data_IF_978721597660
#
_entry.id   IF_978721597660
#
_cell.length_a   1.000
_cell.length_b   1.000
_cell.length_c   1.000
_cell.angle_alpha   90.00
_cell.angle_beta   90.00
_cell.angle_gamma   90.00
#
_symmetry.space_group_name_H-M   'P 1'
#
loop_
_entity.id
_entity.type
_entity.pdbx_description
1 polymer ?
#
# COMPACT_ATOMS: atom_id res chain seq x y z
N UNK A 1 0.68 18.18 11.30
CA UNK A 1 2.13 18.20 10.78
C UNK A 1 1.71 17.05 9.97
N UNK A 2 1.07 17.10 8.49
CA UNK A 2 1.58 16.30 7.24
C UNK A 2 2.53 15.62 7.18
N UNK A 3 3.38 14.64 8.07
CA UNK A 3 4.79 13.69 8.05
C UNK A 3 4.47 13.26 6.80
N UNK A 4 4.90 13.39 6.22
CA UNK A 4 5.24 12.43 4.49
C UNK A 4 5.58 11.35 5.45
N UNK A 5 4.74 10.50 5.31
CA UNK A 5 5.21 9.29 5.65
C UNK A 5 6.51 8.89 4.50
N UNK A 6 7.21 7.82 5.09
CA UNK A 6 8.21 7.09 4.45
C UNK A 6 7.97 6.23 3.28
N UNK A 7 6.54 5.79 3.64
CA UNK A 7 6.58 4.93 2.73
C UNK A 7 5.42 5.83 1.21
N UNK A 8 5.11 7.10 1.75
CA UNK A 8 4.50 8.13 0.34
C UNK A 8 5.50 8.43 -0.33
N UNK A 9 6.79 8.45 0.42
CA UNK A 9 7.86 8.96 -0.94
C UNK A 9 8.26 7.95 -1.40
N UNK A 10 8.53 6.55 -1.07
CA UNK A 10 9.00 5.36 -1.20
C UNK A 10 7.87 5.07 -2.89
N UNK A 11 7.00 5.01 -2.44
CA UNK A 11 5.85 5.04 -3.60
C UNK A 11 5.74 5.95 -5.02
N UNK A 12 5.83 7.04 -3.98
CA UNK A 12 5.75 8.19 -5.10
C UNK A 12 7.61 7.74 -6.58
N UNK A 13 8.68 7.35 -5.75
CA UNK A 13 9.99 7.58 -6.31
C UNK A 13 10.13 5.79 -7.19
N UNK A 14 9.48 4.80 -6.45
CA UNK A 14 9.69 3.62 -7.01
C UNK A 14 8.20 2.95 -7.42
N UNK A 15 7.37 3.63 -7.44
CA UNK A 15 5.64 3.23 -7.80
C UNK A 15 6.04 2.22 -8.67
N UNK A 16 6.74 1.32 -9.97
CA UNK A 16 6.73 0.58 -10.91
C UNK A 16 7.56 -1.01 -9.93
N UNK A 17 8.33 -0.54 -9.06
CA UNK A 17 9.00 -1.14 -8.29
C UNK A 17 8.11 -1.85 -7.02
N UNK A 18 7.19 -1.15 -6.08
CA UNK A 18 6.31 -1.19 -5.76
C UNK A 18 5.21 -2.41 -6.26
N UNK A 19 5.10 -1.99 -7.45
CA UNK A 19 3.78 -2.78 -7.97
C UNK A 19 4.17 -4.10 -7.95
N UNK A 20 5.73 -4.30 -8.63
CA UNK A 20 6.45 -5.18 -9.29
C UNK A 20 6.31 -6.83 -7.82
N UNK A 21 6.96 -5.92 -6.14
CA UNK A 21 7.21 -6.69 -5.52
C UNK A 21 5.77 -7.01 -5.07
N UNK A 22 4.66 -6.29 -4.80
CA UNK A 22 3.68 -6.84 -3.77
C UNK A 22 2.45 -6.96 -4.40
N UNK A 23 2.45 -6.65 -5.69
CA UNK A 23 1.14 -7.08 -7.04
C UNK A 23 1.85 -7.56 -8.14
N UNK A 24 2.92 -8.70 -8.22
CA UNK A 24 3.25 -8.70 -9.51
C UNK A 24 2.57 -9.31 -10.71
N UNK A 25 1.05 -10.09 -10.67
CA UNK A 25 0.80 -10.09 -11.37
C UNK A 25 -0.41 -8.93 -12.29
N UNK A 26 -1.01 -7.69 -11.26
CA UNK A 26 -1.47 -6.88 -11.49
C UNK A 26 -0.36 -6.27 -12.28
N UNK A 27 0.96 -5.60 -11.77
CA UNK A 27 2.34 -5.23 -12.49
C UNK A 27 2.25 -5.71 -13.74
N UNK A 28 1.78 -6.76 -14.76
CA UNK A 28 2.28 -7.71 -15.52
C UNK A 28 1.02 -6.86 -16.45
N UNK A 29 0.11 -6.57 -16.32
CA UNK A 29 -1.15 -5.86 -16.82
C UNK A 29 -1.09 -4.60 -17.13
N UNK A 30 0.19 -3.51 -16.26
CA UNK A 30 0.58 -2.59 -16.47
C UNK A 30 0.98 -2.32 -17.56
N UNK A 31 0.67 -1.07 -18.57
CA UNK A 31 1.55 -0.67 -19.86
C UNK A 31 3.01 0.44 -19.32
N UNK A 32 3.56 -0.14 -18.48
CA UNK A 32 4.64 0.97 -18.54
C UNK A 32 5.48 2.33 -19.42
N UNK A 33 5.02 1.48 -20.76
CA UNK A 33 5.46 2.34 -21.52
C UNK A 33 4.62 3.89 -21.76
N UNK A 34 3.11 3.67 -21.23
CA UNK A 34 2.59 5.02 -21.30
C UNK A 34 2.88 5.56 -19.92
N UNK A 35 3.80 5.50 -19.14
CA UNK A 35 4.19 5.90 -17.54
C UNK A 35 2.96 5.73 -16.96
N UNK A 36 2.92 7.09 -16.00
CA UNK A 36 1.84 7.13 -14.44
C UNK A 36 1.77 8.13 -14.28
N UNK A 37 0.46 8.29 -13.49
CA UNK A 37 -0.08 9.86 -13.04
C UNK A 37 -0.45 9.86 -11.46
N UNK A 38 0.27 10.26 -10.42
CA UNK A 38 -0.19 10.67 -9.30
C UNK A 38 -1.22 11.18 -9.18
N UNK A 39 -2.22 11.21 -8.56
CA UNK A 39 -3.83 11.38 -8.21
C UNK A 39 -3.80 11.97 -7.10
N UNK A 40 -2.65 12.59 -6.34
CA UNK A 40 -3.00 13.39 -4.96
C UNK A 40 -3.88 14.14 -4.34
N UNK A 41 -4.18 15.03 -5.19
CA UNK A 41 -4.91 16.32 -5.14
C UNK A 41 -6.46 16.04 -4.86
N UNK A 42 -6.73 14.88 -6.34
CA UNK A 42 -8.04 14.68 -6.27
C UNK A 42 -8.30 13.61 -5.39
N UNK A 43 -7.42 12.60 -4.53
CA UNK A 43 -7.95 12.13 -3.95
C UNK A 43 -8.11 12.86 -1.96
N UNK A 44 -7.12 13.80 -1.86
CA UNK A 44 -6.94 14.77 -0.66
C UNK A 44 -8.82 15.95 -0.67
N UNK A 45 -9.05 16.08 -2.41
CA UNK A 45 -10.78 16.61 -2.49
C UNK A 45 -11.68 15.39 -2.12
N UNK A 46 -11.53 14.26 -2.51
CA UNK A 46 -12.68 12.81 -2.17
C UNK A 46 -13.13 12.90 -0.76
N UNK A 47 -11.54 12.13 -0.07
CA UNK A 47 -11.51 12.05 1.28
C UNK A 47 -11.67 13.36 2.57
N UNK A 48 -11.75 14.67 2.10
CA UNK A 48 -11.93 15.79 3.04
C UNK A 48 -13.03 15.66 3.82
N UNK A 49 -14.01 14.78 3.33
CA UNK A 49 -15.69 14.93 3.80
C UNK A 49 -15.72 14.05 5.04
N UNK A 50 -14.93 12.94 4.89
CA UNK A 50 -14.74 11.67 5.60
C UNK A 50 -13.64 11.84 6.76
N UNK A 51 -14.30 11.67 8.19
CA UNK A 51 -13.72 11.82 8.92
C UNK A 51 -12.84 10.04 9.31
N UNK A 52 -11.66 11.22 9.33
CA UNK A 52 -10.31 10.10 9.34
C UNK A 52 -9.53 9.81 10.08
N UNK A 53 -9.42 8.60 10.73
CA UNK A 53 -8.37 8.25 11.70
C UNK A 53 -7.32 8.52 10.82
N UNK A 54 -5.80 8.19 12.05
CA UNK A 54 -4.44 8.28 11.63
C UNK A 54 -4.78 7.27 10.53
N UNK A 55 -4.02 8.00 8.86
CA UNK A 55 -3.59 7.40 8.17
C UNK A 55 -1.79 7.91 7.84
N UNK A 56 -1.59 6.55 7.18
CA UNK A 56 0.14 6.70 7.56
C UNK A 56 0.64 6.96 5.17
N UNK A 57 -0.34 6.56 4.82
CA UNK A 57 -0.39 6.54 3.46
C UNK A 57 -1.13 5.99 2.31
N UNK A 58 -2.38 7.15 1.75
CA UNK A 58 -3.23 7.01 0.41
C UNK A 58 -2.83 7.82 -0.42
N UNK A 59 -2.71 6.53 -1.78
CA UNK A 59 -2.04 7.00 -2.77
C UNK A 59 -3.28 6.65 -4.18
N UNK A 60 -3.30 7.76 -4.98
CA UNK A 60 -4.45 7.79 -6.00
C UNK A 60 -3.14 7.52 -7.29
N UNK A 61 -3.31 6.91 -8.06
CA UNK A 61 -2.01 6.50 -9.40
C UNK A 61 -3.01 6.27 -10.58
N UNK A 62 -3.08 7.02 -11.38
CA UNK A 62 -3.63 6.09 -12.74
C UNK A 62 -2.39 5.72 -13.42
N UNK A 63 -2.67 4.72 -14.23
CA UNK A 63 -1.67 3.76 -15.04
C UNK A 63 -3.25 3.01 -16.21
N UNK A 64 -2.44 2.93 -16.86
CA UNK A 64 -2.54 2.41 -18.60
C UNK A 64 -2.13 1.01 -18.28
N UNK A 65 -3.43 0.23 -18.91
CA UNK A 65 -3.56 -1.52 -19.69
C UNK A 65 -2.76 -1.47 -20.65
N UNK A 66 -2.32 -2.37 -20.48
CA UNK A 66 -1.70 -3.30 -21.70
C UNK A 66 -2.76 -3.51 -23.13
N UNK A 67 -4.17 -3.87 -22.66
CA UNK A 67 -5.51 -3.52 -23.56
C UNK A 67 -6.13 -2.58 -24.22
N UNK A 68 -5.02 -1.15 -23.44
CA UNK A 68 -5.61 -0.04 -23.68
C UNK A 68 -6.58 1.06 -22.52
N UNK A 69 -7.52 0.03 -22.05
CA UNK A 69 -8.16 0.63 -21.16
C UNK A 69 -7.15 1.54 -19.97
N UNK A 70 -7.85 2.18 -19.38
CA UNK A 70 -7.53 3.08 -18.27
C UNK A 70 -8.13 2.81 -16.79
N UNK A 71 -7.04 2.48 -15.87
CA UNK A 71 -7.69 2.70 -14.63
C UNK A 71 -7.37 3.28 -13.06
N UNK A 72 -7.58 3.74 -12.39
CA UNK A 72 -7.25 4.35 -11.14
C UNK A 72 -6.91 3.35 -10.22
N UNK A 73 -5.53 3.70 -9.68
CA UNK A 73 -5.10 2.47 -8.75
C UNK A 73 -4.79 3.14 -7.19
N UNK A 74 -5.74 3.26 -6.38
CA UNK A 74 -5.86 3.14 -5.01
C UNK A 74 -5.43 2.63 -4.18
N UNK A 75 -4.13 3.12 -3.39
CA UNK A 75 -3.49 2.26 -2.57
C UNK A 75 -3.28 3.04 -1.39
N UNK A 76 -3.89 1.75 -0.46
CA UNK A 76 -3.97 2.35 1.17
C UNK A 76 -2.98 1.51 2.19
N UNK A 77 -2.30 1.95 2.83
CA UNK A 77 -1.05 1.51 3.79
C UNK A 77 -1.89 1.67 4.72
N UNK A 78 -2.14 0.66 5.19
CA UNK A 78 -2.54 0.78 7.05
C UNK A 78 -1.21 0.49 7.88
N UNK A 79 -0.48 1.18 9.18
CA UNK A 79 0.56 0.72 9.61
C UNK A 79 0.09 1.06 10.90
N UNK A 80 -1.30 0.75 11.15
CA UNK A 80 -1.99 0.99 12.66
C UNK A 80 -1.71 -0.87 13.25
N UNK A 81 -1.39 -0.38 14.40
CA UNK A 81 -1.28 -1.67 15.34
C UNK A 81 -2.74 -2.02 15.70
N UNK A 82 -3.61 -1.16 15.71
CA UNK A 82 -5.01 -1.15 16.35
C UNK A 82 -6.06 -1.53 14.83
N UNK A 83 -6.81 -2.94 15.35
CA UNK A 83 -8.32 -3.07 14.40
C UNK A 83 -9.17 -2.30 14.48
N UNK A 84 -8.72 -1.58 12.87
CA UNK A 84 -10.57 -0.45 12.20
C UNK A 84 -11.12 -1.59 12.06
N UNK A 85 -12.94 -1.11 13.07
CA UNK A 85 -13.60 -2.18 13.23
C UNK A 85 -14.53 -1.69 11.37
N UNK A 86 -14.69 -0.74 10.99
CA UNK A 86 -14.70 -0.05 9.87
C UNK A 86 -13.70 -0.11 8.31
N UNK A 87 -12.90 -1.05 8.97
CA UNK A 87 -11.51 -0.43 7.55
C UNK A 87 -12.36 -0.92 6.08
N UNK A 88 -13.14 -2.04 5.61
CA UNK A 88 -13.68 -2.62 4.44
C UNK A 88 -14.50 -1.80 4.15
N UNK A 89 -15.32 -1.18 4.89
CA UNK A 89 -16.39 -0.25 4.37
C UNK A 89 -15.97 0.93 4.18
N UNK A 90 -15.04 2.00 4.56
CA UNK A 90 -13.59 2.41 4.46
C UNK A 90 -13.08 2.39 3.16
N UNK A 91 -12.85 1.40 2.59
CA UNK A 91 -12.09 1.45 1.04
C UNK A 91 -12.92 1.02 0.19
N UNK A 92 -14.19 0.86 0.48
CA UNK A 92 -15.22 0.74 -0.38
C UNK A 92 -15.66 2.29 -1.04
N UNK A 93 -15.86 2.32 0.41
CA UNK A 93 -16.81 4.54 -0.03
C UNK A 93 -15.63 5.44 -0.30
N UNK A 94 -14.42 5.06 -0.37
CA UNK A 94 -13.69 5.91 -1.49
C UNK A 94 -13.31 5.29 -2.75
N UNK A 95 -13.60 3.90 -3.07
CA UNK A 95 -13.81 3.48 -4.38
C UNK A 95 -14.97 3.67 -5.21
N UNK A 96 -16.02 3.83 -3.94
CA UNK A 96 -16.91 4.54 -4.80
C UNK A 96 -17.09 5.97 -5.01
N UNK A 97 -16.49 6.71 -4.23
CA UNK A 97 -16.68 8.08 -4.46
C UNK A 97 -15.85 8.64 -5.61
N UNK A 98 -14.92 7.80 -5.65
CA UNK A 98 -13.56 7.85 -6.95
C UNK A 98 -14.59 7.90 -8.33
N UNK A 99 -15.51 6.61 -8.35
CA UNK A 99 -15.59 6.05 -9.28
C UNK A 99 -16.93 7.30 -9.64
N UNK A 100 -17.72 7.30 -8.61
CA UNK A 100 -18.78 8.31 -9.17
C UNK A 100 -18.25 9.71 -9.77
N UNK A 101 -17.58 10.15 -9.11
CA UNK A 101 -16.93 11.69 -9.82
C UNK A 101 -16.21 11.36 -11.00
N UNK A 102 -15.54 10.26 -11.29
CA UNK A 102 -15.10 10.43 -11.98
C UNK A 102 -14.76 9.95 -13.38
N UNK A 103 -16.10 8.68 -12.78
CA UNK A 103 -16.34 7.06 -13.54
C UNK A 103 -15.70 6.38 -14.51
N UNK A 104 -14.60 6.24 -13.61
CA UNK A 104 -13.47 5.43 -14.07
C UNK A 104 -13.17 4.24 -13.34
N UNK A 105 -12.44 3.18 -13.78
CA UNK A 105 -12.71 2.12 -13.08
C UNK A 105 -11.60 1.95 -11.92
N UNK A 106 -11.85 1.65 -10.54
CA UNK A 106 -10.76 1.47 -9.20
C UNK A 106 -10.36 0.73 -8.68
N UNK A 107 -8.94 0.06 -8.62
CA UNK A 107 -8.71 -0.74 -8.33
C UNK A 107 -8.24 -0.53 -6.60
N UNK A 108 -8.43 -0.67 -5.43
CA UNK A 108 -8.13 -0.89 -4.55
C UNK A 108 -7.06 -1.64 -4.24
N UNK A 109 -6.00 -1.44 -3.74
CA UNK A 109 -4.85 -2.47 -3.47
C UNK A 109 -4.60 -2.10 -1.85
N UNK A 110 -4.33 -3.12 -0.72
CA UNK A 110 -4.09 -2.19 0.63
C UNK A 110 -2.83 -3.25 1.42
N UNK A 111 -1.83 -2.93 1.85
CA UNK A 111 -0.64 -3.12 2.74
C UNK A 111 -0.85 -3.40 3.79
N UNK A 112 -0.92 -3.87 4.58
CA UNK A 112 -1.48 -4.32 5.64
C UNK A 112 -0.39 -4.47 7.04
N UNK A 113 0.26 -3.40 7.65
CA UNK A 113 1.68 -3.14 8.51
C UNK A 113 1.58 -3.44 10.04
N UNK A 114 0.24 -3.87 10.59
CA UNK A 114 -0.18 -4.74 11.93
C UNK A 114 0.19 -5.88 12.17
N UNK A 115 0.03 -6.03 13.68
CA UNK A 115 1.18 -7.14 13.87
C UNK A 115 0.42 -8.19 14.47
N UNK A 116 -1.18 -7.89 14.48
CA UNK A 116 -2.17 -9.01 14.24
C UNK A 116 -2.32 -10.12 13.40
N UNK A 117 -2.24 -11.17 13.48
CA UNK A 117 -1.66 -12.14 12.37
C UNK A 117 -2.92 -12.76 11.44
N UNK A 118 -4.14 -12.41 12.24
CA UNK A 118 -5.91 -12.98 12.01
C UNK A 118 -6.38 -11.48 11.07
N UNK A 119 -6.00 -10.33 11.55
CA UNK A 119 -6.47 -9.28 10.85
C UNK A 119 -6.28 -9.36 9.38
N UNK A 120 -7.60 -9.61 8.74
CA UNK A 120 -7.16 -9.33 7.17
C UNK A 120 -8.41 -9.07 6.52
N UNK A 121 -8.88 -7.98 6.86
CA UNK A 121 -9.80 -7.40 6.08
C UNK A 121 -10.04 -7.21 4.50
N UNK A 122 -10.10 -8.10 3.77
CA UNK A 122 -10.31 -8.24 2.05
C UNK A 122 -11.33 -7.80 1.74
N UNK A 123 -12.42 -7.92 2.26
CA UNK A 123 -14.04 -7.35 1.65
C UNK A 123 -15.07 -6.83 2.69
N UNK A 124 -16.03 -6.14 1.81
CA UNK A 124 -17.14 -5.41 2.32
C UNK A 124 -18.02 -6.16 1.73
N UNK A 125 -19.08 -6.94 2.93
CA UNK A 125 -20.26 -6.77 2.15
C UNK A 125 -21.75 -6.32 3.22
N UNK A 126 -22.53 -5.63 2.16
CA UNK A 126 -23.65 -5.73 3.00
C UNK A 126 -25.03 -6.45 1.97
N UNK A 127 -26.22 -6.62 2.94
CA UNK A 127 -27.23 -7.40 2.27
C UNK A 127 -28.58 -6.68 3.06
N UNK A 128 -29.44 -6.74 2.35
CA UNK A 128 -31.33 -6.11 3.28
C UNK A 128 -32.07 -6.77 1.96
N UNK A 129 -33.07 -7.08 2.80
CA UNK A 129 -34.33 -7.36 1.60
C UNK A 129 -33.95 -7.51 -0.11
N UNK A 130 -32.79 -8.36 -0.15
CA UNK A 130 -32.43 -8.88 -1.62
C UNK A 130 -31.55 -8.28 -2.56
N UNK A 131 -31.27 -7.11 -2.11
CA UNK A 131 -30.50 -6.21 -2.34
C UNK A 131 -29.00 -6.67 -1.50
N UNK A 132 -28.25 -7.17 -2.72
CA UNK A 132 -26.79 -7.32 -2.16
C UNK A 132 -25.70 -6.77 -3.04
N UNK A 133 -24.35 -6.54 -2.11
CA UNK A 133 -23.04 -5.73 -2.05
C UNK A 133 -21.89 -6.43 -1.94
N UNK A 134 -20.96 -7.07 -2.74
CA UNK A 134 -19.92 -8.08 -2.19
C UNK A 134 -18.93 -7.09 -2.78
N UNK A 135 -17.57 -6.34 -2.39
CA UNK A 135 -17.03 -5.38 -2.66
C UNK A 135 -15.53 -6.50 -2.09
N UNK A 136 -14.59 -6.93 -2.71
CA UNK A 136 -13.33 -7.75 -2.95
C UNK A 136 -12.24 -6.70 -3.50
N UNK A 137 -10.93 -7.06 -2.40
CA UNK A 137 -9.87 -6.23 -2.74
C UNK A 137 -8.71 -7.17 -2.54
N UNK A 138 -7.85 -7.48 -2.79
CA UNK A 138 -6.59 -7.72 -2.56
C UNK A 138 -5.07 -7.01 -1.75
N UNK A 139 -5.29 -8.14 -0.25
CA UNK A 139 -4.49 -7.46 0.38
C UNK A 139 -2.87 -8.18 1.00
N UNK A 140 -2.10 -7.11 1.05
CA UNK A 140 -0.71 -7.98 1.43
C UNK A 140 -0.66 -7.62 3.31
N UNK A 141 -0.09 -8.71 3.72
CA UNK A 141 0.10 -8.82 5.20
C UNK A 141 1.71 -8.82 5.21
N UNK A 142 2.51 -7.47 5.71
CA UNK A 142 3.32 -7.68 5.59
C UNK A 142 4.18 -8.74 6.82
N UNK A 143 3.43 -8.71 7.78
CA UNK A 143 4.18 -9.84 8.67
C UNK A 143 4.17 -11.32 8.31
N UNK A 144 3.34 -11.54 6.68
CA UNK A 144 3.72 -12.88 5.65
C UNK A 144 5.36 -13.12 5.48
N UNK A 145 6.02 -12.28 5.34
CA UNK A 145 6.94 -12.03 4.88
C UNK A 145 8.58 -12.33 6.03
N UNK A 146 7.87 -12.39 7.22
CA UNK A 146 8.78 -12.90 8.21
C UNK A 146 9.28 -14.36 8.19
N UNK A 147 7.91 -15.26 7.28
CA UNK A 147 8.24 -16.55 7.44
C UNK A 147 9.80 -16.84 6.01
N UNK A 148 9.53 -16.30 5.09
CA UNK A 148 10.23 -15.51 4.02
C UNK A 148 11.37 -15.33 3.77
N UNK A 149 11.90 -14.39 5.33
CA UNK A 149 12.75 -13.62 5.72
C UNK A 149 14.16 -13.79 4.32
N UNK A 150 14.60 -15.22 4.21
CA UNK A 150 16.05 -15.04 3.87
C UNK A 150 15.76 -14.32 2.01
N UNK A 151 14.38 -14.94 1.74
CA UNK A 151 13.97 -14.27 0.45
C UNK A 151 13.75 -12.69 0.31
N UNK A 152 13.18 -12.01 0.75
CA UNK A 152 13.37 -10.92 1.04
C UNK A 152 14.73 -10.79 1.49
N UNK A 153 15.76 -10.57 2.02
CA UNK A 153 16.78 -9.93 2.50
C UNK A 153 17.96 -10.33 1.10
N UNK A 154 17.61 -11.36 0.20
CA UNK A 154 18.18 -11.53 -1.19
C UNK A 154 18.07 -10.91 -2.04
N UNK A 155 16.19 -9.94 -1.72
CA UNK A 155 15.96 -9.78 -3.22
C UNK A 155 16.29 -7.84 -3.58
N UNK A 156 16.65 -7.72 -4.56
CA UNK A 156 16.94 -6.29 -4.67
C UNK A 156 16.01 -5.05 -5.08
N UNK A 157 14.59 -5.65 -4.93
CA UNK A 157 13.99 -4.69 -5.08
C UNK A 157 13.52 -3.58 -3.81
N UNK A 158 13.81 -2.29 -3.85
CA UNK A 158 13.74 -1.30 -3.01
C UNK A 158 12.52 -0.94 -1.53
N UNK A 159 11.40 -2.10 -2.09
CA UNK A 159 10.45 -2.62 -0.74
C UNK A 159 10.71 -4.19 -0.35
N UNK A 160 11.74 -4.41 -0.48
CA UNK A 160 12.04 -5.39 0.32
C UNK A 160 12.75 -5.29 1.51
N UNK A 161 13.62 -3.59 1.53
CA UNK A 161 14.43 -3.15 2.13
C UNK A 161 13.68 -2.29 3.24
N UNK A 162 12.27 -1.52 3.07
CA UNK A 162 11.32 -0.92 3.65
C UNK A 162 10.57 -2.12 4.14
N UNK A 163 10.31 -3.09 3.47
CA UNK A 163 9.40 -4.05 4.47
C UNK A 163 10.16 -4.66 5.53
N UNK A 164 11.32 -5.42 5.77
CA UNK A 164 12.61 -5.31 6.63
C UNK A 164 12.77 -4.30 7.70
N UNK A 165 12.88 -3.42 7.23
CA UNK A 165 13.04 -2.41 8.03
C UNK A 165 11.81 -1.90 9.11
N UNK A 166 10.58 -1.97 8.31
CA UNK A 166 9.31 -2.17 9.18
C UNK A 166 8.97 -3.12 10.10
N UNK A 167 9.10 -4.67 9.33
CA UNK A 167 9.13 -5.30 10.23
C UNK A 167 10.42 -5.54 11.72
N UNK A 168 11.15 -5.14 11.23
CA UNK A 168 11.71 -5.36 12.38
C UNK A 168 11.99 -3.95 13.35
N UNK A 169 11.52 -2.89 13.11
CA UNK A 169 11.17 -2.05 13.70
C UNK A 169 10.12 -2.57 14.92
N UNK A 170 9.34 -3.22 14.50
CA UNK A 170 8.34 -3.95 15.41
C UNK A 170 8.34 -5.12 16.17
N UNK A 171 9.54 -5.79 15.41
CA UNK A 171 10.00 -7.65 15.95
C UNK A 171 10.83 -6.83 17.53
N UNK A 172 11.98 -5.69 17.23
CA UNK A 172 12.98 -5.74 17.78
C UNK A 172 12.75 -4.71 18.78
N UNK A 173 12.78 -4.89 20.51
CA UNK A 173 12.39 -4.25 21.73
C UNK A 173 13.94 -3.60 22.25
N UNK A 174 14.88 -3.92 22.08
CA UNK A 174 16.10 -3.69 22.19
C UNK A 174 16.75 -2.11 21.18
N UNK A 175 16.79 -0.98 22.15
CA UNK A 175 17.33 0.23 21.10
C UNK A 175 18.69 -0.02 20.37
N UNK A 176 19.75 -0.54 21.18
CA UNK A 176 21.08 -1.10 20.50
C UNK A 176 20.73 -1.66 19.29
N UNK A 177 19.93 -2.87 19.42
CA UNK A 177 19.68 -4.04 18.28
C UNK A 177 18.82 -2.89 17.29
N UNK A 178 17.98 -1.89 17.54
CA UNK A 178 17.18 -1.35 16.96
C UNK A 178 18.27 -0.21 15.71
N UNK A 179 19.64 0.06 16.81
CA UNK A 179 20.41 1.08 16.03
C UNK A 179 21.25 0.25 15.01
N UNK A 180 21.56 -0.55 14.92
CA UNK A 180 22.44 -1.69 14.53
C UNK A 180 21.95 -1.86 13.53
N UNK A 181 20.70 -2.21 13.18
CA UNK A 181 19.61 -2.53 11.89
C UNK A 181 19.62 -1.48 11.03
N UNK A 182 19.17 -0.01 11.94
CA UNK A 182 18.82 1.17 11.00
C UNK A 182 20.48 0.92 10.18
N UNK A 183 21.53 1.22 11.00
CA UNK A 183 23.12 1.28 10.25
C UNK A 183 22.94 0.42 9.27
N UNK A 184 22.81 -0.78 9.21
CA UNK A 184 22.62 -1.83 8.11
C UNK A 184 22.11 -1.74 7.02
N UNK A 185 20.94 -1.15 7.15
CA UNK A 185 19.93 -1.18 6.19
C UNK A 185 19.92 0.34 5.27
N UNK A 186 20.57 1.27 6.61
CA UNK A 186 21.67 2.33 5.02
C UNK A 186 22.48 1.95 4.54
N UNK A 187 23.26 1.47 4.99
CA UNK A 187 24.39 0.82 4.51
C UNK A 187 24.14 -0.06 3.35
N UNK A 188 22.97 -0.93 3.22
CA UNK A 188 22.51 -1.69 2.09
C UNK A 188 22.00 -0.50 1.04
N UNK A 189 21.25 0.35 1.35
CA UNK A 189 20.99 1.32 0.54
C UNK A 189 21.75 2.10 -0.17
N UNK A 190 22.69 2.48 0.27
CA UNK A 190 24.24 2.93 0.05
C UNK A 190 25.10 2.18 -1.49
N UNK A 191 25.16 0.79 -0.84
CA UNK A 191 25.70 -0.03 -1.80
C UNK A 191 24.68 -0.44 -2.64
N UNK A 192 23.45 -0.05 -3.00
CA UNK A 192 22.23 -0.40 -3.99
C UNK A 192 22.32 0.29 -4.67
N UNK A 193 23.13 1.72 -4.72
CA UNK A 193 22.37 2.69 -5.31
C UNK A 193 21.01 3.19 -5.38
N UNK A 194 20.87 3.67 -4.18
CA UNK A 194 19.38 3.85 -3.68
C UNK A 194 19.34 5.41 -3.40
N UNK A 195 20.79 5.65 -2.83
CA UNK A 195 21.10 7.11 -2.56
C UNK A 195 20.37 8.30 -3.30
N UNK A 196 19.73 9.51 -2.69
CA UNK A 196 18.71 10.23 -3.56
C UNK A 196 17.53 10.45 -3.80
#
# INVERSE_FOLDING_TARGET
NDYDSPWKQAIEKFFPDFMNFFFPDINNDIDWSKGYEFLDKDLKRITRDAEIGNRYADKLVKVWLKNGDTIWVLIHIEVQSSRVSNFSERIYVYRHRIWEQYNVEVASLVILCDDEKSYRPNQYKKAIWGCELSFKFPIIKLLDYVRDWAKIESNNNPFAIIVMAQLKAKLLKDDLERKDWKFSLTKRLYERNYSK
#
